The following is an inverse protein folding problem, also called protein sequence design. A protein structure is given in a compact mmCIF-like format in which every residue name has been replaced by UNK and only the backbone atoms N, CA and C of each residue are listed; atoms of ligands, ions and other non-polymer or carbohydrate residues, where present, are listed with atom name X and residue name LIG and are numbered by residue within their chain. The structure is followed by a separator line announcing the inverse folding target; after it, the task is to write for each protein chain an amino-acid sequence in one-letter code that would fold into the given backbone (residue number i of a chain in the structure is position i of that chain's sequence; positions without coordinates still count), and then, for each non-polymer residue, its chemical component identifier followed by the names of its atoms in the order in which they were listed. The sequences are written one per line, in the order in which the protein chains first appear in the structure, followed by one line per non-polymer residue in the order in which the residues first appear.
data_IF_205853940028
#
_entry.id   IF_205853940028
#
_cell.length_a   1.000
_cell.length_b   1.000
_cell.length_c   1.000
_cell.angle_alpha   90.00
_cell.angle_beta   90.00
_cell.angle_gamma   90.00
#
_symmetry.space_group_name_H-M   'P 1'
#
loop_
_entity.id
_entity.type
_entity.pdbx_description
1 polymer ?
#
# COMPACT_ATOMS: atom_id res chain seq x y z
N UNK A 1 37.05 4.98 -12.34
CA UNK A 1 36.11 4.14 -13.05
C UNK A 1 36.00 2.93 -11.40
N UNK A 2 34.74 2.90 -11.08
CA UNK A 2 34.16 1.72 -10.48
C UNK A 2 32.95 2.76 -10.00
N UNK A 3 31.72 1.11 -10.47
CA UNK A 3 30.35 1.57 -10.41
C UNK A 3 30.42 0.75 -9.07
N UNK A 4 29.42 0.74 -8.41
CA UNK A 4 28.65 -0.27 -7.44
C UNK A 4 27.53 -0.74 -8.10
N UNK A 5 27.24 -1.67 -8.29
CA UNK A 5 26.31 -2.80 -9.21
C UNK A 5 25.50 -2.48 -8.33
N UNK A 6 24.14 -1.66 -8.61
CA UNK A 6 22.68 -2.26 -7.96
C UNK A 6 22.15 -3.69 -8.65
N UNK A 7 22.36 -4.57 -8.34
CA UNK A 7 21.36 -6.03 -8.39
C UNK A 7 19.90 -5.20 -9.40
N UNK A 8 20.64 -6.56 -10.46
CA UNK A 8 19.55 -7.31 -11.85
C UNK A 8 18.26 -7.87 -9.95
N UNK A 9 17.34 -7.07 -9.54
CA UNK A 9 16.59 -8.10 -9.34
C UNK A 9 15.66 -8.07 -9.79
N UNK A 10 15.33 -8.78 -11.33
CA UNK A 10 14.32 -8.89 -12.11
C UNK A 10 13.47 -9.65 -11.00
N UNK A 11 11.90 -9.00 -10.86
CA UNK A 11 11.10 -9.78 -9.96
C UNK A 11 10.01 -10.12 -10.85
N UNK A 12 10.36 -11.80 -10.52
CA UNK A 12 9.55 -12.47 -11.49
C UNK A 12 8.03 -12.32 -11.07
N UNK A 13 7.25 -11.49 -11.24
CA UNK A 13 6.60 -10.97 -11.37
C UNK A 13 4.92 -11.83 -11.49
N UNK A 14 4.54 -12.33 -10.49
CA UNK A 14 3.93 -13.27 -9.99
C UNK A 14 3.45 -13.39 -8.61
N UNK A 15 3.80 -13.01 -7.89
CA UNK A 15 3.53 -11.98 -6.55
C UNK A 15 3.87 -11.01 -6.18
N UNK A 16 2.91 -10.61 -6.98
CA UNK A 16 2.64 -8.92 -6.91
C UNK A 16 2.91 -8.59 -5.42
N UNK A 17 4.09 -7.84 -4.38
CA UNK A 17 3.67 -7.71 -3.00
C UNK A 17 2.74 -6.10 -2.54
N UNK A 18 1.69 -6.31 -2.79
CA UNK A 18 1.02 -4.92 -2.24
C UNK A 18 1.73 -4.56 -0.68
N UNK A 19 1.89 -2.96 -0.82
CA UNK A 19 2.04 -2.42 0.55
C UNK A 19 1.35 -1.97 0.84
N UNK A 20 0.96 -1.82 2.16
CA UNK A 20 -0.47 -1.52 2.89
C UNK A 20 0.44 0.01 3.62
N UNK A 21 0.14 1.44 3.30
CA UNK A 21 0.33 2.64 3.98
C UNK A 21 -0.57 3.31 5.33
N UNK A 22 -0.48 3.35 5.93
CA UNK A 22 -1.16 3.94 7.15
C UNK A 22 -1.09 5.07 8.04
N UNK A 23 -1.17 6.35 7.49
CA UNK A 23 -1.06 7.65 7.84
C UNK A 23 -2.23 7.90 9.14
N UNK A 24 -2.26 8.51 9.91
CA UNK A 24 -3.13 9.59 10.62
C UNK A 24 -3.44 10.79 9.87
N UNK A 25 -4.56 10.38 9.61
CA UNK A 25 -5.36 12.03 8.72
C UNK A 25 -4.84 13.50 9.11
N UNK A 26 -4.97 14.10 8.28
CA UNK A 26 -3.65 15.10 8.80
C UNK A 26 -5.06 16.48 9.18
N UNK A 27 -6.11 15.80 8.67
CA UNK A 27 -7.57 16.83 8.54
C UNK A 27 -7.98 16.61 9.98
N UNK A 28 -7.24 17.34 11.21
CA UNK A 28 -8.46 17.90 12.66
C UNK A 28 -9.31 17.25 13.21
N UNK A 29 -10.23 18.07 11.59
CA UNK A 29 -11.60 18.05 12.08
C UNK A 29 -12.46 16.45 11.72
N UNK A 30 -11.82 15.82 10.65
CA UNK A 30 -12.34 14.67 10.51
C UNK A 30 -12.03 13.75 11.43
N UNK A 31 -10.46 13.73 11.54
CA UNK A 31 -9.91 12.12 12.73
C UNK A 31 -9.67 11.46 11.28
N UNK A 32 -9.02 10.32 11.99
CA UNK A 32 -9.21 8.99 11.15
C UNK A 32 -8.00 8.58 10.97
N UNK A 33 -8.12 8.05 10.05
CA UNK A 33 -6.82 7.03 9.31
C UNK A 33 -6.61 6.85 7.78
N UNK A 34 -5.95 7.69 7.06
CA UNK A 34 -6.04 7.15 5.73
C UNK A 34 -5.20 5.89 5.28
N UNK A 35 -5.31 5.62 4.66
CA UNK A 35 -4.55 3.89 3.98
C UNK A 35 -4.26 4.38 2.38
N UNK A 36 -3.63 3.87 1.92
CA UNK A 36 -3.02 3.46 0.23
C UNK A 36 -2.31 2.18 0.37
N UNK A 37 -2.99 2.02 -0.91
CA UNK A 37 -1.89 0.41 -1.05
C UNK A 37 -1.17 0.89 -2.68
N UNK A 38 -0.20 0.29 -2.28
CA UNK A 38 0.78 0.33 -3.40
C UNK A 38 1.36 -0.87 -3.72
N UNK A 39 1.81 -0.99 -5.02
CA UNK A 39 2.82 -2.38 -5.45
C UNK A 39 4.06 -1.73 -6.67
N UNK A 40 4.66 -1.77 -6.42
CA UNK A 40 6.35 -1.43 -6.67
C UNK A 40 6.34 -0.07 -7.06
N UNK A 41 5.38 0.77 -6.06
CA UNK A 41 6.02 1.87 -6.09
C UNK A 41 4.89 2.90 -6.90
N UNK A 42 3.40 1.93 -7.25
CA UNK A 42 2.58 2.30 -8.14
C UNK A 42 1.18 2.50 -7.39
N UNK A 43 0.48 3.65 -6.56
CA UNK A 43 -1.08 3.14 -5.91
C UNK A 43 -1.60 3.27 -6.99
N UNK A 44 -2.21 2.25 -6.60
CA UNK A 44 -3.62 0.86 -6.66
C UNK A 44 -4.79 1.43 -6.03
N UNK A 45 -5.00 2.35 -4.83
CA UNK A 45 -6.35 2.48 -3.95
C UNK A 45 -6.04 3.06 -2.84
N UNK A 46 -6.68 4.08 -2.36
CA UNK A 46 -6.59 4.68 -1.02
C UNK A 46 -8.22 4.77 -0.50
N UNK A 47 -7.83 5.23 0.73
CA UNK A 47 -9.26 5.10 1.71
C UNK A 47 -9.04 5.60 2.92
N UNK A 48 -9.82 6.02 3.67
CA UNK A 48 -9.99 7.04 5.14
C UNK A 48 -10.80 6.24 5.68
N UNK A 49 -10.43 5.43 6.95
CA UNK A 49 -11.28 4.42 8.07
C UNK A 49 -11.52 5.61 9.67
N UNK A 50 -11.92 5.15 9.89
CA UNK A 50 -12.34 6.10 11.67
C UNK A 50 -10.60 5.57 12.31
N UNK A 51 -10.40 4.42 12.21
CA UNK A 51 -9.76 3.38 13.07
C UNK A 51 -8.62 2.97 12.22
N UNK A 52 -6.99 2.87 12.68
CA UNK A 52 -6.22 1.90 12.32
C UNK A 52 -6.76 0.77 12.21
N UNK A 53 -6.73 -0.01 13.00
CA UNK A 53 -7.67 -1.99 12.76
C UNK A 53 -8.31 -1.52 11.57
N UNK A 54 -9.40 -0.46 11.39
CA UNK A 54 -10.31 -0.28 10.13
C UNK A 54 -9.63 -0.18 9.21
N UNK A 55 -8.64 0.90 8.70
CA UNK A 55 -7.90 1.19 7.59
C UNK A 55 -6.98 0.02 7.47
N UNK A 56 -6.35 -0.90 8.33
CA UNK A 56 -6.03 -2.32 7.71
C UNK A 56 -6.79 -3.49 7.57
N UNK A 57 -7.89 -3.29 7.35
CA UNK A 57 -9.07 -3.97 7.82
C UNK A 57 -9.39 -3.91 6.04
N UNK A 58 -9.81 -2.58 5.67
CA UNK A 58 -10.57 -2.27 4.51
C UNK A 58 -9.21 -2.58 3.24
N UNK A 59 -7.99 -2.20 3.62
CA UNK A 59 -7.20 -2.26 2.48
C UNK A 59 -6.53 -3.78 2.71
N UNK A 60 -6.96 -4.97 3.37
CA UNK A 60 -6.41 -5.80 3.50
C UNK A 60 -7.34 -6.61 2.56
N UNK A 61 -8.74 -5.77 2.73
CA UNK A 61 -10.03 -6.76 1.63
C UNK A 61 -9.94 -6.46 -0.08
N UNK A 62 -9.41 -4.82 0.16
CA UNK A 62 -9.21 -4.14 -1.62
C UNK A 62 -8.51 -5.34 -1.88
N UNK A 63 -6.94 -5.54 -1.24
CA UNK A 63 -5.99 -6.41 -1.93
C UNK A 63 -6.10 -7.39 -2.07
N UNK A 64 -7.36 -8.01 -1.12
CA UNK A 64 -8.04 -9.67 -1.75
C UNK A 64 -8.99 -9.74 -2.67
N UNK A 65 -9.81 -8.72 -3.17
CA UNK A 65 -10.61 -8.39 -4.15
C UNK A 65 -9.86 -7.78 -5.23
N UNK A 66 -8.42 -6.96 -5.48
CA UNK A 66 -7.42 -7.09 -6.74
C UNK A 66 -6.78 -8.27 -7.13
N UNK A 67 -6.36 -9.43 -6.40
CA UNK A 67 -5.91 -10.27 -6.48
C UNK A 67 -6.86 -11.51 -7.22
N UNK A 68 -8.02 -11.19 -6.49
CA UNK A 68 -9.62 -11.86 -7.26
C UNK A 68 -10.02 -11.72 -8.76
N UNK A 69 -9.67 -10.05 -8.94
CA UNK A 69 -10.15 -10.04 -10.13
C UNK A 69 -9.52 -10.25 -11.29
#
# INVERSE_FOLDING_TARGET
MNLPTHDNSGTNDRNARFEIHIDANPDRWRGGFQWAITNSGIEFDCGLSFTEEDAVNDAQQRIAEIQRA
#
